data_IF_389115292831
#
_entry.id   IF_389115292831
#
_cell.length_a   1.000
_cell.length_b   1.000
_cell.length_c   1.000
_cell.angle_alpha   90.00
_cell.angle_beta   90.00
_cell.angle_gamma   90.00
#
_symmetry.space_group_name_H-M   'P 1'
#
loop_
_entity.id
_entity.type
_entity.pdbx_description
1 polymer ?
#
# COMPACT_ATOMS: atom_id res chain seq x y z
N UNK A 1 -20.34 3.47 3.52
CA UNK A 1 -19.64 4.17 4.70
C UNK A 1 -19.74 5.68 4.27
N UNK A 2 -20.63 6.35 4.67
CA UNK A 2 -20.98 7.85 4.21
C UNK A 2 -20.35 8.50 4.92
N UNK A 3 -19.19 9.21 4.14
CA UNK A 3 -18.09 10.23 4.70
C UNK A 3 -18.44 11.62 5.69
N UNK A 4 -18.50 12.01 7.20
CA UNK A 4 -18.61 13.01 7.74
C UNK A 4 -17.39 13.99 7.63
N UNK A 5 -16.85 14.90 6.29
CA UNK A 5 -15.64 15.37 5.80
C UNK A 5 -14.87 15.90 6.81
N UNK A 6 -14.88 15.80 8.33
CA UNK A 6 -14.03 16.42 9.22
C UNK A 6 -13.38 15.51 10.02
N UNK A 7 -13.65 14.23 10.06
CA UNK A 7 -13.87 13.34 11.26
C UNK A 7 -12.69 12.22 10.64
N UNK A 8 -13.35 11.91 9.27
CA UNK A 8 -12.29 10.98 8.53
C UNK A 8 -11.36 11.20 8.41
N UNK A 9 -11.02 12.69 8.37
CA UNK A 9 -9.86 13.10 7.53
C UNK A 9 -8.46 12.37 8.25
N UNK A 10 -8.73 12.87 10.03
CA UNK A 10 -8.04 12.31 11.42
C UNK A 10 -8.13 11.82 11.22
N UNK A 11 -8.98 10.28 11.38
CA UNK A 11 -8.52 8.64 11.53
C UNK A 11 -8.35 7.91 10.29
N UNK A 12 -8.08 8.59 9.35
CA UNK A 12 -7.14 8.38 7.94
C UNK A 12 -5.94 8.53 8.42
N UNK A 13 -5.55 9.83 9.11
CA UNK A 13 -4.05 10.33 8.98
C UNK A 13 -3.25 9.80 10.52
N UNK A 14 -4.49 9.18 11.43
CA UNK A 14 -3.54 8.39 12.65
C UNK A 14 -3.43 7.02 12.56
N UNK A 15 -3.98 6.49 11.09
CA UNK A 15 -3.97 5.02 10.72
C UNK A 15 -2.69 4.62 10.75
N UNK A 16 -2.54 4.06 11.89
CA UNK A 16 -0.77 3.33 11.36
C UNK A 16 -1.02 1.95 11.71
N UNK A 17 -0.33 0.90 10.72
CA UNK A 17 -0.84 -0.38 10.90
C UNK A 17 0.46 -0.90 11.54
N UNK A 18 1.76 -0.35 12.29
CA UNK A 18 2.88 -0.59 13.02
C UNK A 18 3.47 0.52 13.64
N UNK A 19 4.07 0.07 14.97
CA UNK A 19 4.92 1.07 15.50
C UNK A 19 5.57 1.79 14.90
N UNK A 20 5.29 3.35 14.55
CA UNK A 20 6.57 4.08 13.67
C UNK A 20 7.80 3.85 14.59
N UNK A 21 7.91 3.82 16.01
CA UNK A 21 9.15 3.99 16.92
C UNK A 21 10.04 2.95 16.62
N UNK A 22 9.63 1.46 16.22
CA UNK A 22 10.28 0.67 16.11
C UNK A 22 11.25 0.52 14.73
N UNK A 23 10.67 1.46 13.98
CA UNK A 23 10.83 1.30 12.21
C UNK A 23 12.24 2.49 12.33
N UNK A 24 13.08 2.15 11.32
CA UNK A 24 14.33 2.82 10.92
C UNK A 24 13.80 4.05 10.32
N UNK A 25 14.18 5.49 10.35
CA UNK A 25 13.68 6.26 9.38
C UNK A 25 14.10 6.34 8.29
N UNK A 26 14.25 7.23 7.35
CA UNK A 26 14.82 7.09 5.79
C UNK A 26 16.04 8.17 5.61
N UNK A 27 16.91 6.63 5.19
CA UNK A 27 18.54 7.14 5.32
C UNK A 27 19.27 6.46 6.57
N UNK A 28 19.00 6.03 7.01
CA UNK A 28 19.37 4.69 8.33
C UNK A 28 19.63 3.62 7.90
N UNK A 29 20.70 2.97 8.57
CA UNK A 29 20.59 1.29 8.45
C UNK A 29 19.54 0.88 9.01
N UNK A 30 19.14 0.19 8.56
CA UNK A 30 17.94 -1.27 8.65
C UNK A 30 16.46 0.03 8.22
N UNK A 31 16.44 1.06 7.72
CA UNK A 31 15.11 1.15 6.62
C UNK A 31 14.90 0.36 5.73
N UNK A 32 13.54 -0.04 6.01
CA UNK A 32 12.47 -0.83 4.97
C UNK A 32 11.61 0.01 4.60
N UNK A 33 11.51 0.37 3.43
CA UNK A 33 10.34 0.72 2.48
C UNK A 33 8.98 0.54 2.69
N UNK A 34 8.98 -0.58 2.79
CA UNK A 34 7.73 -1.66 3.32
C UNK A 34 7.45 -1.95 4.23
N UNK A 35 8.16 -1.37 5.32
CA UNK A 35 8.52 -1.86 6.81
C UNK A 35 6.73 -1.43 7.24
N UNK A 36 6.34 -0.38 6.91
CA UNK A 36 5.15 0.55 7.37
C UNK A 36 3.51 -0.02 7.48
N UNK A 37 3.93 -1.47 6.36
CA UNK A 37 2.76 -2.17 5.92
C UNK A 37 3.10 -3.75 5.53
N UNK A 38 4.41 -3.92 5.90
CA UNK A 38 4.78 -5.77 5.46
C UNK A 38 4.14 -6.63 6.51
N UNK A 39 3.67 -6.33 7.81
CA UNK A 39 2.54 -7.16 8.13
C UNK A 39 1.17 -7.42 7.88
N UNK A 40 0.74 -6.38 6.90
CA UNK A 40 -0.15 -7.01 6.39
C UNK A 40 -0.29 -7.45 5.25
N UNK A 41 0.43 -7.24 4.48
CA UNK A 41 1.02 -7.99 3.12
C UNK A 41 1.20 -9.67 3.96
N UNK A 42 1.95 -10.08 4.46
CA UNK A 42 2.30 -10.84 5.51
C UNK A 42 1.42 -11.66 5.74
N UNK A 43 0.12 -11.43 6.58
CA UNK A 43 -1.67 -11.37 7.28
C UNK A 43 -2.20 -11.96 5.90
N UNK A 44 -2.10 -10.54 4.95
CA UNK A 44 -2.69 -11.08 3.54
C UNK A 44 -2.76 -12.56 2.71
N UNK A 45 -1.36 -12.30 2.76
CA UNK A 45 -0.53 -13.64 2.08
C UNK A 45 -0.28 -15.09 2.44
N UNK A 46 -0.63 -14.94 3.87
CA UNK A 46 -1.20 -16.41 5.15
C UNK A 46 -2.22 -16.36 4.53
N UNK A 47 -3.58 -15.66 4.89
CA UNK A 47 -5.09 -15.92 4.39
C UNK A 47 -5.41 -16.47 3.25
N UNK A 48 -4.72 -16.16 2.27
CA UNK A 48 -5.02 -16.30 0.72
C UNK A 48 -4.29 -17.99 0.56
N UNK A 49 -2.79 -18.01 1.63
CA UNK A 49 -2.88 -19.55 1.19
C UNK A 49 -3.42 -20.71 1.93
N UNK A 50 -3.85 -19.92 3.21
CA UNK A 50 -5.10 -20.99 3.79
C UNK A 50 -5.82 -21.21 3.41
N UNK A 51 -7.08 -20.13 2.45
CA UNK A 51 -8.38 -20.81 1.94
C UNK A 51 -8.18 -20.32 0.71
N UNK A 52 -7.16 -20.67 0.26
CA UNK A 52 -7.22 -20.77 -1.48
C UNK A 52 -6.48 -21.76 -2.29
N UNK A 53 -7.52 -22.82 -2.42
CA UNK A 53 -6.58 -23.92 -3.06
C UNK A 53 -6.40 -23.93 -4.49
N UNK A 54 -5.22 -23.65 -5.11
CA UNK A 54 -5.07 -23.04 -6.60
C UNK A 54 -5.43 -24.52 -7.80
N UNK A 55 -5.88 -23.75 -8.85
CA UNK A 55 -6.25 -25.00 -10.15
C UNK A 55 -5.37 -25.09 -10.75
N UNK A 56 -5.26 -26.10 -11.81
CA UNK A 56 -4.10 -26.16 -12.98
C UNK A 56 -3.69 -25.21 -13.44
N UNK A 57 -4.66 -23.99 -14.28
CA UNK A 57 -4.11 -23.26 -14.99
C UNK A 57 -3.96 -21.78 -14.29
N UNK A 58 -2.45 -21.23 -14.09
CA UNK A 58 -1.92 -19.98 -12.92
C UNK A 58 -1.53 -19.21 -14.30
N UNK A 59 -2.14 -18.22 -13.90
CA UNK A 59 -1.38 -16.59 -14.69
C UNK A 59 -0.77 -16.08 -13.60
N UNK A 60 0.25 -15.23 -14.11
CA UNK A 60 0.93 -14.49 -12.96
C UNK A 60 1.17 -13.19 -13.80
N UNK A 61 0.52 -12.11 -13.14
CA UNK A 61 1.12 -11.05 -13.90
C UNK A 61 1.35 -9.85 -13.23
N UNK A 62 1.90 -8.90 -13.39
CA UNK A 62 1.96 -7.39 -12.30
C UNK A 62 0.78 -6.31 -12.18
N UNK A 63 0.26 -5.74 -10.96
CA UNK A 63 -0.62 -5.60 -10.81
C UNK A 63 -0.01 -3.48 -10.28
N UNK A 64 0.02 -2.53 -10.65
CA UNK A 64 1.26 -1.61 -10.44
C UNK A 64 -0.21 -0.84 -9.01
N UNK A 65 0.78 -0.01 -8.49
CA UNK A 65 -0.55 0.65 -7.49
C UNK A 65 -0.04 2.33 -7.59
N UNK A 66 -0.41 2.60 -8.07
CA UNK A 66 -0.27 4.32 -8.27
C UNK A 66 0.17 5.02 -6.91
N UNK A 67 1.18 5.22 -6.35
CA UNK A 67 1.52 5.69 -5.01
C UNK A 67 2.91 6.89 -4.98
N UNK A 68 3.47 7.63 -4.56
CA UNK A 68 4.21 8.85 -4.01
C UNK A 68 5.08 8.65 -2.85
N UNK A 69 5.19 7.12 -2.96
CA UNK A 69 6.43 6.93 -1.57
C UNK A 69 7.61 6.05 -2.67
N UNK A 70 8.75 5.91 -2.09
CA UNK A 70 10.13 6.17 -2.50
C UNK A 70 10.30 4.95 -3.23
N UNK A 71 8.93 3.52 -2.92
CA UNK A 71 9.45 2.87 -4.07
C UNK A 71 8.74 2.52 -5.17
N UNK A 72 9.22 3.72 -6.32
CA UNK A 72 8.63 4.19 -7.43
C UNK A 72 9.37 3.08 -8.69
N UNK A 73 9.16 2.71 -9.87
CA UNK A 73 9.03 2.57 -10.80
C UNK A 73 8.28 3.29 -12.05
N UNK A 74 8.87 3.76 -12.96
CA UNK A 74 8.44 4.34 -14.06
C UNK A 74 8.13 3.52 -14.95
N UNK A 75 6.73 3.23 -15.24
CA UNK A 75 6.39 2.57 -16.58
C UNK A 75 5.18 3.58 -17.69
N UNK A 76 5.95 3.67 -18.37
CA UNK A 76 5.12 4.91 -19.28
C UNK A 76 4.10 4.39 -19.89
N UNK A 77 3.50 3.31 -20.30
CA UNK A 77 2.25 2.89 -20.60
C UNK A 77 1.32 2.17 -19.77
N UNK A 78 1.64 2.30 -18.21
CA UNK A 78 0.88 2.39 -17.67
C UNK A 78 -0.10 3.22 -16.88
N UNK A 79 -1.73 3.00 -17.15
CA UNK A 79 -2.68 3.97 -16.74
C UNK A 79 -2.95 3.32 -15.11
N UNK A 80 -1.95 4.41 -14.25
CA UNK A 80 -2.44 4.45 -12.63
C UNK A 80 -3.83 5.50 -12.50
N UNK A 81 -4.38 4.68 -11.92
CA UNK A 81 -6.34 4.64 -11.68
C UNK A 81 -6.41 5.93 -10.90
N UNK A 82 -4.97 6.76 -10.24
CA UNK A 82 -5.07 7.56 -9.55
C UNK A 82 -5.52 9.03 -10.47
N UNK A 83 -6.61 9.38 -10.38
CA UNK A 83 -7.43 10.28 -11.21
C UNK A 83 -6.57 11.65 -10.64
N UNK A 84 -5.88 12.40 -11.35
CA UNK A 84 -5.86 13.78 -11.08
C UNK A 84 -7.02 14.40 -10.68
N UNK A 85 -7.37 15.14 -9.36
CA UNK A 85 -8.52 15.55 -9.28
C UNK A 85 -8.06 17.06 -9.65
N UNK A 86 -8.68 17.93 -10.46
CA UNK A 86 -7.85 18.97 -10.81
C UNK A 86 -7.94 20.22 -10.26
N UNK A 87 -8.78 20.06 -8.53
CA UNK A 87 -8.88 20.97 -7.88
C UNK A 87 -8.15 20.85 -6.74
N UNK A 88 -7.21 21.11 -6.68
CA UNK A 88 -6.35 21.61 -5.69
C UNK A 88 -5.09 22.54 -6.26
N UNK A 89 -4.76 24.07 -6.19
CA UNK A 89 -3.98 24.86 -6.36
C UNK A 89 -2.69 24.47 -5.75
#
# INVERSE_FOLDING_TARGET
MKCLRGRDLVCLKSFHIVNNETLAPSGEDGYDPCGGFAPLVEHSNRLFRHHYTPKLELSVDESLIGTKRQILQYMPNFIATSKRNPFIP
#
